data_IF_232495612467
#
_entry.id   IF_232495612467
#
_cell.length_a   1.000
_cell.length_b   1.000
_cell.length_c   1.000
_cell.angle_alpha   90.00
_cell.angle_beta   90.00
_cell.angle_gamma   90.00
#
_symmetry.space_group_name_H-M   'P 1'
#
loop_
_entity.id
_entity.type
_entity.pdbx_description
1 polymer ?
#
# COMPACT_ATOMS: atom_id res chain seq x y z
N UNK A 1 15.70 -21.95 -5.61
CA UNK A 1 14.17 -21.34 -5.61
C UNK A 1 14.65 -20.59 -4.14
N UNK A 2 14.90 -19.91 -4.03
CA UNK A 2 14.75 -19.59 -2.51
C UNK A 2 13.55 -19.10 -2.12
N UNK A 3 12.61 -20.08 -0.69
CA UNK A 3 11.44 -19.83 -0.68
C UNK A 3 11.93 -18.18 0.28
N UNK A 4 11.37 -17.10 -0.55
CA UNK A 4 10.93 -15.48 -0.07
C UNK A 4 10.17 -15.94 1.39
N UNK A 5 10.62 -15.97 2.54
CA UNK A 5 9.58 -16.01 3.49
C UNK A 5 8.81 -14.84 3.29
N UNK A 6 7.28 -14.79 3.98
CA UNK A 6 6.67 -13.77 4.39
C UNK A 6 7.03 -12.90 4.72
N UNK A 7 6.62 -11.20 4.14
CA UNK A 7 7.13 -10.48 5.16
C UNK A 7 6.58 -10.20 6.65
N UNK A 8 7.73 -9.57 7.46
CA UNK A 8 7.50 -9.49 8.65
C UNK A 8 6.83 -8.29 9.29
N UNK A 9 5.60 -8.17 9.93
CA UNK A 9 4.83 -6.74 9.97
C UNK A 9 4.94 -6.07 11.02
N UNK A 10 5.54 -4.64 11.41
CA UNK A 10 5.80 -3.97 12.66
C UNK A 10 4.19 -2.96 12.46
N UNK A 11 4.01 -2.61 14.07
CA UNK A 11 2.72 -2.29 13.57
C UNK A 11 3.26 -0.84 14.37
N UNK A 12 2.62 0.02 13.77
CA UNK A 12 2.44 1.66 14.15
C UNK A 12 1.53 2.33 14.32
N UNK A 13 1.32 3.35 14.86
CA UNK A 13 -0.05 4.07 15.42
C UNK A 13 0.18 5.63 14.59
N UNK A 14 -0.72 5.83 14.07
CA UNK A 14 -0.67 7.57 14.04
C UNK A 14 -0.81 8.41 14.74
N UNK A 15 0.25 9.55 14.62
CA UNK A 15 -0.01 10.45 16.07
C UNK A 15 -1.00 10.72 16.64
N UNK A 16 -1.85 11.23 15.76
CA UNK A 16 -3.45 12.18 15.81
C UNK A 16 -4.53 10.77 16.27
N UNK A 17 -4.47 9.77 15.92
CA UNK A 17 -5.95 9.25 15.89
C UNK A 17 -5.97 8.23 16.39
N UNK A 18 -4.33 7.79 17.10
CA UNK A 18 -4.18 6.34 18.06
C UNK A 18 -4.71 5.40 16.60
N UNK A 19 -4.86 4.84 15.70
CA UNK A 19 -5.44 3.82 14.46
C UNK A 19 -4.02 3.07 14.35
N UNK A 20 -3.83 2.32 14.66
CA UNK A 20 -2.96 1.17 14.30
C UNK A 20 -2.83 1.03 12.42
N UNK A 21 -1.35 1.33 12.01
CA UNK A 21 -1.00 0.34 10.51
C UNK A 21 0.18 -0.33 10.47
N UNK A 22 0.13 -1.13 9.53
CA UNK A 22 1.01 -1.84 9.39
C UNK A 22 2.15 -1.47 8.49
N UNK A 23 3.46 -2.15 8.87
CA UNK A 23 4.54 -1.95 8.34
C UNK A 23 5.52 -2.97 7.28
N UNK A 24 5.69 -3.41 6.82
CA UNK A 24 6.59 -4.43 6.25
C UNK A 24 7.63 -4.31 6.42
N UNK A 25 8.63 -5.38 6.71
CA UNK A 25 10.17 -5.50 6.57
C UNK A 25 10.78 -5.64 5.17
N UNK A 26 9.89 -5.59 4.35
CA UNK A 26 10.31 -5.42 3.16
C UNK A 26 9.29 -5.22 2.20
N UNK A 27 9.15 -4.14 0.84
CA UNK A 27 8.37 -4.06 -0.14
C UNK A 27 8.01 -5.65 -0.66
N UNK A 28 6.51 -5.88 -0.18
CA UNK A 28 5.94 -7.22 -1.02
C UNK A 28 5.92 -6.98 -2.86
N UNK A 29 6.09 -8.46 -3.28
CA UNK A 29 6.54 -8.65 -5.03
C UNK A 29 5.09 -9.00 -5.36
N UNK A 30 4.09 -8.32 -6.27
CA UNK A 30 2.79 -9.21 -6.55
C UNK A 30 2.92 -9.67 -8.37
N UNK A 31 2.65 -11.00 -8.41
CA UNK A 31 2.41 -11.11 -9.59
C UNK A 31 1.69 -10.24 -10.74
N UNK A 32 2.30 -9.41 -11.93
CA UNK A 32 1.78 -8.60 -12.63
C UNK A 32 0.42 -8.32 -12.97
N UNK A 33 -0.21 -9.89 -12.76
CA UNK A 33 -2.42 -9.91 -13.02
C UNK A 33 -2.52 -9.21 -11.66
N UNK A 34 -2.55 -9.68 -10.35
CA UNK A 34 -2.36 -9.23 -9.83
C UNK A 34 -2.32 -7.26 -9.10
N UNK A 35 -1.14 -7.01 -9.96
CA UNK A 35 -0.46 -5.22 -9.26
C UNK A 35 -1.09 -4.54 -10.57
N UNK A 36 -1.74 -4.92 -11.05
CA UNK A 36 -2.40 -4.05 -12.37
C UNK A 36 -3.97 -4.46 -12.57
N UNK A 37 -4.50 -5.11 -11.78
CA UNK A 37 -6.13 -5.57 -11.84
C UNK A 37 -7.09 -4.59 -11.50
N UNK A 38 -7.90 -4.47 -12.56
CA UNK A 38 -8.90 -4.16 -11.82
C UNK A 38 -9.96 -4.54 -10.44
N UNK A 39 -10.44 -3.95 -9.52
CA UNK A 39 -10.46 -4.38 -8.06
C UNK A 39 -11.74 -3.55 -7.92
N UNK A 40 -12.24 -4.31 -6.84
CA UNK A 40 -12.70 -3.56 -5.31
C UNK A 40 -11.99 -3.08 -4.35
N UNK A 41 -12.11 -2.28 -3.26
CA UNK A 41 -11.64 -2.36 -2.20
C UNK A 41 -12.47 -2.51 -1.01
N UNK A 42 -11.66 -3.45 -0.02
CA UNK A 42 -12.96 -3.94 1.12
C UNK A 42 -13.67 -2.70 1.49
N UNK A 43 -14.56 -2.83 2.30
CA UNK A 43 -15.40 -1.46 2.70
C UNK A 43 -15.16 -0.71 3.88
N UNK A 44 -14.37 -1.35 4.50
CA UNK A 44 -13.63 -1.34 5.84
C UNK A 44 -12.25 -0.39 5.70
N UNK A 45 -11.88 -0.24 4.26
CA UNK A 45 -10.78 0.73 3.90
C UNK A 45 -11.37 1.71 3.28
N UNK A 46 -12.53 2.06 2.77
CA UNK A 46 -13.35 3.09 2.08
C UNK A 46 -13.65 3.97 3.45
N UNK A 47 -13.49 4.96 3.57
CA UNK A 47 -13.85 6.46 4.45
C UNK A 47 -15.27 6.52 3.90
N UNK A 48 -15.28 6.63 2.21
CA UNK A 48 -16.34 7.51 1.70
C UNK A 48 -17.20 6.43 1.43
N UNK A 49 -18.73 6.28 2.23
CA UNK A 49 -19.91 6.08 1.89
C UNK A 49 -20.00 6.04 0.37
N UNK A 50 -19.65 7.23 -0.40
CA UNK A 50 -20.01 7.34 -1.84
C UNK A 50 -19.75 6.70 -2.47
N UNK A 51 -18.45 5.59 -2.41
CA UNK A 51 -17.56 4.94 -3.12
C UNK A 51 -17.72 3.28 -2.90
N UNK A 52 -18.71 2.80 -2.26
CA UNK A 52 -18.80 2.02 -1.36
C UNK A 52 -19.22 0.93 -3.49
N UNK A 53 -18.43 0.14 -3.09
CA UNK A 53 -18.43 -0.98 -4.83
C UNK A 53 -17.85 -0.22 -6.24
N UNK A 54 -17.21 0.83 -6.06
CA UNK A 54 -16.81 1.23 -6.94
C UNK A 54 -15.66 0.67 -7.44
N UNK A 55 -15.05 0.12 -8.54
CA UNK A 55 -14.02 -0.48 -8.81
C UNK A 55 -13.16 0.37 -9.50
N UNK A 56 -12.08 -0.05 -8.93
CA UNK A 56 -10.99 0.62 -8.85
C UNK A 56 -10.02 -0.12 -10.27
N UNK A 57 -9.27 0.84 -11.39
CA UNK A 57 -8.10 0.28 -12.13
C UNK A 57 -6.74 0.58 -11.77
N UNK A 58 -6.25 -0.44 -10.98
CA UNK A 58 -4.73 -0.64 -10.44
C UNK A 58 -4.01 -0.15 -11.76
N UNK A 59 -4.02 -0.26 -12.95
CA UNK A 59 -3.18 0.01 -13.93
C UNK A 59 -3.66 1.98 -14.47
N UNK A 60 -4.57 2.45 -13.83
CA UNK A 60 -3.83 3.71 -13.50
C UNK A 60 -3.44 4.08 -12.82
N UNK A 61 -2.66 5.19 -12.61
CA UNK A 61 -1.60 5.67 -11.46
C UNK A 61 -2.56 6.76 -10.54
N UNK A 62 -3.76 7.29 -10.73
CA UNK A 62 -4.36 7.91 -9.83
C UNK A 62 -5.21 7.44 -9.65
N UNK A 63 -5.85 6.22 -9.62
CA UNK A 63 -6.72 5.04 -9.08
C UNK A 63 -5.47 4.16 -8.04
N UNK A 64 -4.77 3.81 -8.62
CA UNK A 64 -3.74 3.12 -7.45
C UNK A 64 -3.18 3.90 -6.62
N UNK A 65 -3.03 5.28 -6.84
CA UNK A 65 -2.39 5.91 -5.59
C UNK A 65 -3.74 6.36 -4.82
N UNK A 66 -5.16 6.38 -4.77
CA UNK A 66 -6.45 6.44 -3.83
C UNK A 66 -6.14 5.32 -3.55
N UNK A 67 -6.11 4.05 -4.13
CA UNK A 67 -5.94 2.14 -3.15
C UNK A 67 -5.15 1.94 -2.78
N UNK A 68 -4.13 2.35 -2.42
CA UNK A 68 -2.78 2.31 -1.91
C UNK A 68 -2.64 3.04 -0.50
N UNK A 69 -3.14 4.49 -0.77
CA UNK A 69 -3.12 5.61 -0.07
C UNK A 69 -4.36 4.71 1.64
N UNK A 70 -5.58 4.34 1.06
CA UNK A 70 -6.37 3.52 1.88
C UNK A 70 -5.72 2.28 2.64
N UNK A 71 -5.13 1.44 1.96
CA UNK A 71 -4.48 0.34 2.31
C UNK A 71 -2.96 0.67 3.21
N UNK A 72 -2.21 1.97 3.00
CA UNK A 72 -0.76 2.07 3.62
C UNK A 72 -1.53 2.75 4.78
N UNK A 73 -2.83 3.38 5.52
CA UNK A 73 -2.97 3.78 5.66
C UNK A 73 -3.89 2.97 7.12
N UNK A 74 -4.89 2.40 6.28
CA UNK A 74 -6.20 1.73 7.23
C UNK A 74 -5.89 0.06 7.07
N UNK A 75 -5.26 -0.19 6.18
CA UNK A 75 -4.99 -1.73 5.81
C UNK A 75 -4.56 -2.79 7.10
N UNK A 76 -4.55 -3.84 7.14
CA UNK A 76 -4.08 -5.05 8.10
C UNK A 76 -3.17 -5.48 7.22
N UNK A 77 -2.21 -6.23 7.75
CA UNK A 77 -1.04 -6.99 6.58
C UNK A 77 -1.49 -7.80 5.71
N UNK A 78 -3.09 -8.56 5.28
CA UNK A 78 -3.33 -8.89 4.96
C UNK A 78 -3.75 -8.30 3.62
N UNK A 79 -3.62 -6.98 3.75
CA UNK A 79 -4.41 -5.87 2.90
C UNK A 79 -3.48 -5.65 1.77
N UNK A 80 -2.16 -5.12 2.77
CA UNK A 80 -0.78 -4.87 2.12
C UNK A 80 -0.42 -5.79 0.95
N UNK A 81 -0.34 -7.62 1.64
CA UNK A 81 -0.16 -8.19 0.54
C UNK A 81 -1.02 -8.66 -0.53
N UNK A 82 -2.37 -7.76 -0.13
CA UNK A 82 -3.39 -8.60 -1.56
C UNK A 82 -3.27 -6.96 -2.42
N UNK A 83 -2.81 -5.71 -2.32
CA UNK A 83 -2.69 -4.74 -2.92
C UNK A 83 -1.77 -3.88 -3.33
N UNK A 84 -0.67 -4.34 -2.25
CA UNK A 84 0.78 -3.18 -2.49
C UNK A 84 1.71 -4.42 -3.37
N UNK A 85 1.95 -3.70 -4.61
CA UNK A 85 2.74 -4.16 -5.18
C UNK A 85 4.52 -3.17 -4.82
N UNK A 86 5.52 -3.51 -4.87
CA UNK A 86 7.07 -2.72 -4.39
C UNK A 86 7.23 -1.79 -5.68
N UNK A 87 7.56 -2.60 -6.56
CA UNK A 87 7.53 -1.34 -7.85
C UNK A 87 6.91 -0.84 -8.52
N UNK A 88 5.29 -1.02 -8.42
CA UNK A 88 3.99 0.03 -8.04
C UNK A 88 3.92 0.95 -7.33
N UNK A 89 4.48 0.97 -6.21
CA UNK A 89 4.25 1.49 -5.29
C UNK A 89 5.57 3.21 -5.15
N UNK A 90 6.60 2.48 -5.68
CA UNK A 90 8.05 3.52 -5.92
C UNK A 90 7.92 4.43 -6.94
N UNK A 91 7.27 3.80 -8.36
CA UNK A 91 6.43 4.05 -9.39
C UNK A 91 5.71 5.51 -9.17
N UNK A 92 4.60 5.48 -8.02
CA UNK A 92 3.59 6.47 -7.86
C UNK A 92 3.80 7.14 -6.61
N UNK A 93 5.19 7.00 -5.78
CA UNK A 93 5.06 7.48 -4.49
C UNK A 93 5.23 9.15 -4.71
N UNK A 94 5.62 9.58 -5.25
CA UNK A 94 6.26 11.02 -5.53
C UNK A 94 4.95 11.74 -6.26
N UNK A 95 4.41 11.07 -6.97
CA UNK A 95 3.71 11.86 -7.54
C UNK A 95 1.45 11.50 -7.57
N UNK A 96 1.29 10.15 -7.11
CA UNK A 96 0.58 10.32 -7.20
C UNK A 96 -0.07 9.09 -5.98
N UNK A 97 0.61 9.39 -4.90
CA UNK A 97 0.08 8.57 -3.03
C UNK A 97 0.72 9.69 -2.47
N UNK A 98 -0.87 10.31 -1.66
CA UNK A 98 -1.05 11.21 -0.59
C UNK A 98 -1.23 10.54 0.65
N UNK A 99 -0.41 10.78 1.32
CA UNK A 99 -0.16 9.75 2.84
C UNK A 99 0.37 11.04 3.86
N UNK A 100 -0.88 10.81 5.39
CA UNK A 100 -0.11 11.79 6.44
C UNK A 100 0.81 11.41 6.37
N UNK A 101 1.67 12.77 6.71
CA UNK A 101 3.69 12.81 7.01
C UNK A 101 4.03 11.62 7.75
N UNK A 102 3.46 11.39 9.06
CA UNK A 102 4.31 10.38 9.71
C UNK A 102 3.97 8.99 9.43
N UNK A 103 2.86 8.48 8.62
CA UNK A 103 3.09 7.57 8.10
C UNK A 103 3.93 7.39 7.05
N UNK A 104 3.83 8.71 5.95
CA UNK A 104 5.14 8.37 5.02
C UNK A 104 6.55 8.26 5.59
N UNK A 105 6.76 8.82 6.39
CA UNK A 105 8.25 8.79 6.96
C UNK A 105 8.59 7.87 7.56
N UNK A 106 7.44 6.68 7.97
CA UNK A 106 7.76 5.14 8.55
C UNK A 106 8.16 4.29 7.22
N UNK A 107 7.69 4.63 5.90
CA UNK A 107 7.66 4.13 4.53
C UNK A 107 8.85 4.05 3.79
N UNK A 108 8.82 5.36 4.10
CA UNK A 108 10.16 6.16 3.33
C UNK A 108 11.12 5.38 3.00
N UNK A 109 11.67 4.55 4.35
CA UNK A 109 13.25 3.66 4.31
C UNK A 109 13.16 2.93 3.26
N UNK A 110 11.73 2.08 3.26
CA UNK A 110 11.93 1.00 2.39
C UNK A 110 11.79 1.90 0.77
N UNK A 111 11.24 2.18 0.41
CA UNK A 111 11.15 3.17 -0.82
C UNK A 111 12.65 3.57 -1.43
N UNK A 112 13.48 4.45 -0.80
CA UNK A 112 14.31 4.60 -0.31
C UNK A 112 15.97 3.42 -0.68
N UNK A 113 15.39 2.10 -0.10
CA UNK A 113 15.86 0.74 -0.02
C UNK A 113 15.90 0.18 -1.38
N UNK A 114 14.25 0.08 -1.22
CA UNK A 114 13.83 -0.22 -2.97
C UNK A 114 14.77 0.27 -4.48
N UNK A 115 14.54 1.41 -4.42
CA UNK A 115 15.21 2.11 -5.17
C UNK A 115 17.08 2.04 -5.38
N UNK A 116 17.80 1.95 -4.23
CA UNK A 116 18.90 1.98 -4.12
C UNK A 116 19.69 0.29 -4.61
N UNK A 117 18.82 -0.61 -4.75
CA UNK A 117 19.00 -2.41 -4.61
C UNK A 117 17.95 -2.65 -6.23
N UNK A 118 17.30 -1.65 -7.04
CA UNK A 118 16.42 -2.51 -8.21
C UNK A 118 17.00 -1.82 -8.92
#
# INVERSE_FOLDING_TARGET
MREMSKPIFTTHYQRWQKRPYYVPDRLPVLPAELALRKTTVPLRLNGHLADRGRVFDLADLHERGEVYADVIVEGEAADILAYIDGASLVEIWDTHLILPWDVAAVWKPLIDDWRENN
#
